data_IF_281280484634
#
_entry.id   IF_281280484634
#
_cell.length_a   1.000
_cell.length_b   1.000
_cell.length_c   1.000
_cell.angle_alpha   90.00
_cell.angle_beta   90.00
_cell.angle_gamma   90.00
#
_symmetry.space_group_name_H-M   'P 1'
#
loop_
_entity.id
_entity.type
_entity.pdbx_description
1 polymer ?
#
# COMPACT_ATOMS: atom_id res chain seq x y z
N UNK A 1 0.10 -38.41 40.84
CA UNK A 1 -1.31 -37.19 41.17
C UNK A 1 -1.26 -36.28 40.76
N UNK A 2 -0.75 -35.51 40.28
CA UNK A 2 -0.60 -34.07 40.15
C UNK A 2 -1.31 -33.70 38.57
N UNK A 3 -1.49 -34.82 37.98
CA UNK A 3 -1.80 -34.55 36.68
C UNK A 3 -3.36 -33.72 36.40
N UNK A 4 -4.20 -34.23 37.21
CA UNK A 4 -5.53 -33.76 36.74
C UNK A 4 -5.96 -32.13 37.21
N UNK A 5 -5.00 -31.91 38.11
CA UNK A 5 -5.29 -30.01 38.45
C UNK A 5 -5.01 -29.60 37.55
N UNK A 6 -3.46 -29.71 36.69
CA UNK A 6 -3.48 -28.72 35.33
C UNK A 6 -4.42 -28.45 34.10
N UNK A 7 -4.55 -29.88 33.77
CA UNK A 7 -5.94 -30.20 33.00
C UNK A 7 -7.33 -29.47 33.29
N UNK A 8 -7.53 -29.08 34.22
CA UNK A 8 -8.72 -28.79 34.71
C UNK A 8 -8.65 -26.47 34.81
N UNK A 9 -7.51 -26.50 35.18
CA UNK A 9 -7.16 -25.11 35.37
C UNK A 9 -6.72 -24.83 33.21
N UNK A 10 -6.60 -25.37 33.17
CA UNK A 10 -6.01 -25.25 31.15
C UNK A 10 -7.43 -25.44 30.48
N UNK A 11 -8.40 -26.29 31.00
CA UNK A 11 -9.71 -26.27 30.54
C UNK A 11 -10.90 -24.84 30.92
N UNK A 12 -10.57 -24.48 31.95
CA UNK A 12 -11.43 -22.99 32.48
C UNK A 12 -10.48 -21.89 31.92
N UNK A 13 -9.27 -21.51 31.63
CA UNK A 13 -8.42 -20.89 31.01
C UNK A 13 -8.78 -20.69 29.41
N UNK A 14 -8.98 -21.71 28.75
CA UNK A 14 -8.99 -22.33 27.11
C UNK A 14 -10.25 -21.04 27.00
N UNK A 15 -11.71 -21.46 28.24
CA UNK A 15 -13.24 -20.92 27.88
C UNK A 15 -12.86 -19.39 28.30
N UNK A 16 -12.39 -18.77 29.17
CA UNK A 16 -12.09 -17.61 29.67
C UNK A 16 -11.57 -16.69 28.14
N UNK A 17 -10.32 -16.97 27.72
CA UNK A 17 -9.95 -16.80 26.91
C UNK A 17 -10.71 -16.76 25.61
N UNK A 18 -11.69 -17.71 25.39
CA UNK A 18 -12.63 -17.90 24.32
C UNK A 18 -13.55 -16.81 24.15
N UNK A 19 -14.35 -16.10 25.93
CA UNK A 19 -14.76 -15.19 25.75
C UNK A 19 -14.59 -13.74 25.78
N UNK A 20 -13.11 -14.00 26.33
CA UNK A 20 -12.23 -12.40 26.14
C UNK A 20 -12.00 -11.79 24.88
N UNK A 21 -11.88 -13.49 24.01
CA UNK A 21 -11.24 -12.82 22.53
C UNK A 21 -12.48 -12.44 21.62
N UNK A 22 -13.69 -13.38 22.12
CA UNK A 22 -15.10 -12.80 21.32
C UNK A 22 -15.11 -11.27 21.90
N UNK A 23 -15.02 -10.96 22.75
CA UNK A 23 -15.65 -9.43 23.78
C UNK A 23 -14.75 -8.57 22.68
N UNK A 24 -13.54 -8.81 22.76
CA UNK A 24 -12.33 -7.68 21.67
C UNK A 24 -12.77 -7.78 20.84
N UNK A 25 -13.53 -8.79 19.81
CA UNK A 25 -14.07 -9.06 18.58
C UNK A 25 -14.86 -8.07 18.01
N UNK A 26 -16.33 -8.00 19.00
CA UNK A 26 -17.47 -7.62 18.96
C UNK A 26 -16.71 -5.64 19.23
N UNK A 27 -16.35 -5.77 20.24
CA UNK A 27 -15.98 -4.23 20.79
C UNK A 27 -14.96 -3.40 19.81
N UNK A 28 -14.19 -3.98 18.93
CA UNK A 28 -13.38 -3.46 17.44
C UNK A 28 -14.30 -3.40 16.46
N UNK A 29 -15.57 -4.20 16.37
CA UNK A 29 -16.33 -3.94 15.10
C UNK A 29 -17.52 -3.29 15.72
N UNK A 30 -17.68 -3.00 16.74
CA UNK A 30 -18.49 -1.63 16.82
C UNK A 30 -17.89 -0.69 17.25
N UNK A 31 -16.87 -0.90 17.48
CA UNK A 31 -15.75 0.75 17.28
C UNK A 31 -16.02 0.92 15.77
N UNK A 32 -16.10 0.51 14.78
CA UNK A 32 -15.81 0.66 13.39
C UNK A 32 -16.92 1.45 13.00
N UNK A 33 -18.27 0.69 13.16
CA UNK A 33 -19.53 0.90 13.29
C UNK A 33 -20.13 2.22 13.45
N UNK A 34 -19.38 2.59 15.18
CA UNK A 34 -19.72 3.82 15.37
C UNK A 34 -18.66 4.99 14.76
N UNK A 35 -17.57 4.46 14.00
CA UNK A 35 -16.78 5.75 13.54
C UNK A 35 -17.10 5.93 12.59
N UNK A 36 -17.75 5.27 11.63
CA UNK A 36 -18.46 5.14 10.56
C UNK A 36 -19.63 5.87 10.78
N UNK A 37 -20.68 5.90 11.40
CA UNK A 37 -22.29 6.90 12.11
C UNK A 37 -21.64 8.07 12.56
N UNK A 38 -20.62 8.30 13.32
CA UNK A 38 -19.75 10.10 13.50
C UNK A 38 -19.39 10.42 12.24
N UNK A 39 -18.60 9.67 11.35
CA UNK A 39 -18.41 10.55 9.62
C UNK A 39 -19.60 10.86 8.99
N UNK A 40 -21.24 9.84 9.16
CA UNK A 40 -21.81 10.47 8.22
C UNK A 40 -22.12 11.72 9.17
N UNK A 41 -22.69 11.79 10.38
CA UNK A 41 -23.13 13.13 11.05
C UNK A 41 -22.14 14.01 10.47
N UNK A 42 -20.81 14.02 10.80
CA UNK A 42 -20.07 14.86 10.06
C UNK A 42 -20.03 15.27 8.62
N UNK A 43 -20.31 14.19 8.07
CA UNK A 43 -21.15 15.22 6.44
C UNK A 43 -21.68 15.18 6.26
N UNK A 44 -23.23 15.07 6.99
CA UNK A 44 -24.35 16.34 6.85
C UNK A 44 -24.08 17.33 7.72
N UNK A 45 -23.41 17.12 8.72
CA UNK A 45 -22.78 18.83 9.18
C UNK A 45 -22.44 19.60 8.20
N UNK A 46 -21.08 18.93 7.40
CA UNK A 46 -20.18 19.98 6.36
C UNK A 46 -21.13 19.89 5.10
N UNK A 47 -22.31 19.62 5.35
CA UNK A 47 -23.11 19.76 3.85
C UNK A 47 -24.38 20.79 4.04
N UNK A 48 -23.98 21.46 5.30
CA UNK A 48 -24.97 22.31 6.09
C UNK A 48 -24.16 24.14 6.08
N UNK A 49 -22.59 23.85 5.97
CA UNK A 49 -21.92 24.86 6.43
C UNK A 49 -21.22 25.18 5.03
N UNK A 50 -21.03 26.64 5.08
CA UNK A 50 -19.71 27.18 3.82
C UNK A 50 -18.74 26.51 3.51
N UNK A 51 -17.94 26.58 2.66
CA UNK A 51 -16.64 25.95 2.40
C UNK A 51 -16.13 26.84 3.33
N UNK A 52 -14.61 25.84 4.20
CA UNK A 52 -14.00 26.34 5.15
C UNK A 52 -14.28 26.39 6.64
N UNK A 53 -15.85 26.35 6.62
CA UNK A 53 -16.27 26.99 7.87
C UNK A 53 -16.44 25.44 8.65
N UNK A 54 -16.12 23.97 8.76
CA UNK A 54 -16.47 23.42 8.55
C UNK A 54 -15.64 22.85 10.15
N UNK A 55 -14.33 23.02 9.99
CA UNK A 55 -13.21 22.52 11.12
C UNK A 55 -13.35 23.83 12.22
N UNK A 56 -13.69 25.38 12.16
CA UNK A 56 -13.88 26.21 12.91
C UNK A 56 -15.34 25.41 13.80
N UNK A 57 -16.13 25.76 13.43
CA UNK A 57 -17.19 24.91 13.67
C UNK A 57 -17.38 23.52 14.69
N UNK A 58 -16.70 22.46 13.96
CA UNK A 58 -16.54 21.43 14.79
C UNK A 58 -15.72 21.80 16.37
N UNK A 59 -14.39 22.41 15.96
CA UNK A 59 -14.02 22.80 17.19
C UNK A 59 -14.77 23.52 18.50
N UNK A 60 -15.64 24.28 17.75
CA UNK A 60 -16.44 25.13 19.14
C UNK A 60 -17.55 23.82 19.42
N UNK A 61 -17.95 23.41 18.76
CA UNK A 61 -19.56 22.21 19.22
C UNK A 61 -19.14 20.74 19.97
N UNK A 62 -18.16 20.24 19.24
CA UNK A 62 -18.03 19.18 19.27
C UNK A 62 -16.34 18.81 19.96
N UNK A 63 -16.31 19.02 21.76
CA UNK A 63 -14.95 18.97 22.15
C UNK A 63 -14.31 17.93 22.59
N UNK A 64 -14.77 16.51 21.98
CA UNK A 64 -14.40 15.34 21.87
C UNK A 64 -13.44 14.34 20.76
N UNK A 65 -13.86 15.34 19.47
CA UNK A 65 -13.85 14.96 18.57
C UNK A 65 -12.25 16.06 17.76
N UNK A 66 -11.15 15.77 17.69
CA UNK A 66 -10.35 16.33 16.80
C UNK A 66 -10.42 16.48 15.56
N UNK A 67 -10.04 17.29 14.43
CA UNK A 67 -10.12 17.34 12.72
C UNK A 67 -9.69 16.67 12.08
N UNK A 68 -8.50 15.59 12.89
CA UNK A 68 -7.79 14.80 12.71
C UNK A 68 -8.73 13.68 12.46
N UNK A 69 -9.36 12.90 13.83
CA UNK A 69 -10.47 12.24 14.28
C UNK A 69 -11.58 12.28 12.98
N UNK A 70 -12.03 13.48 12.97
CA UNK A 70 -12.90 13.60 11.87
C UNK A 70 -12.96 13.62 10.64
N UNK A 71 -11.66 13.91 10.18
CA UNK A 71 -11.50 13.50 8.32
C UNK A 71 -11.30 12.18 8.69
N UNK A 72 -10.86 11.08 9.28
CA UNK A 72 -10.76 10.13 9.02
C UNK A 72 -12.26 9.50 9.31
N UNK A 73 -13.02 9.35 10.14
CA UNK A 73 -14.57 8.90 10.65
C UNK A 73 -15.23 9.15 8.98
N UNK A 74 -15.39 10.77 8.44
CA UNK A 74 -15.86 10.86 7.73
C UNK A 74 -15.21 10.13 6.41
N UNK A 75 -13.87 9.87 6.61
CA UNK A 75 -13.42 8.54 5.15
C UNK A 75 -13.89 7.38 5.18
N UNK A 76 -14.24 6.83 6.52
CA UNK A 76 -14.31 5.68 6.66
C UNK A 76 -16.04 5.32 6.49
N UNK A 77 -16.88 6.01 6.83
CA UNK A 77 -18.43 6.69 6.52
C UNK A 77 -18.26 6.71 4.83
N UNK A 78 -17.62 7.66 3.87
CA UNK A 78 -17.78 7.78 2.57
C UNK A 78 -16.93 6.55 1.65
N UNK A 79 -16.61 5.40 2.71
CA UNK A 79 -16.25 3.69 2.38
C UNK A 79 -16.97 2.91 2.71
N UNK A 80 -17.96 3.37 3.51
CA UNK A 80 -18.91 1.83 4.01
C UNK A 80 -18.96 0.55 3.23
N UNK A 81 -19.48 0.57 2.35
CA UNK A 81 -19.63 -0.46 1.71
C UNK A 81 -18.44 -1.57 1.52
N UNK A 82 -17.16 -0.79 0.79
CA UNK A 82 -15.88 -1.63 1.02
C UNK A 82 -15.26 -1.98 2.20
N UNK A 83 -15.55 -1.40 3.38
CA UNK A 83 -15.19 -1.74 4.87
C UNK A 83 -16.29 -2.70 5.48
N UNK A 84 -17.53 -2.71 5.14
CA UNK A 84 -18.22 -3.88 5.71
C UNK A 84 -18.49 -5.14 4.43
N UNK A 85 -18.00 -4.84 3.52
CA UNK A 85 -17.14 -6.22 2.54
C UNK A 85 -16.37 -6.64 3.61
N UNK A 86 -15.26 -6.23 3.86
CA UNK A 86 -14.14 -6.74 4.20
C UNK A 86 -14.38 -7.15 5.81
N UNK A 87 -15.13 -6.46 6.32
CA UNK A 87 -15.67 -6.50 7.54
C UNK A 87 -16.40 -8.79 7.65
N UNK A 88 -17.31 -8.76 6.44
CA UNK A 88 -17.42 -9.93 6.43
C UNK A 88 -16.63 -11.19 5.97
N UNK A 89 -15.23 -11.07 5.54
CA UNK A 89 -14.72 -11.87 5.12
C UNK A 89 -13.23 -11.68 6.63
N UNK A 90 -13.34 -10.69 7.13
CA UNK A 90 -11.96 -11.21 8.11
C UNK A 90 -12.29 -11.17 9.62
N UNK A 91 -11.85 -12.27 10.13
CA UNK A 91 -12.07 -12.09 11.32
C UNK A 91 -11.75 -10.78 12.57
N UNK A 92 -11.20 -9.49 11.82
CA UNK A 92 -10.70 -8.59 12.94
C UNK A 92 -10.53 -7.62 12.07
N UNK A 93 -10.90 -6.51 11.76
CA UNK A 93 -10.46 -5.58 10.99
C UNK A 93 -10.67 -3.90 11.98
N UNK A 94 -9.39 -3.61 12.55
CA UNK A 94 -9.13 -2.35 13.62
C UNK A 94 -9.66 -1.31 12.74
N UNK A 95 -9.43 0.06 13.20
CA UNK A 95 -9.80 1.47 12.70
C UNK A 95 -8.40 1.95 11.92
N UNK A 96 -7.37 1.04 12.27
CA UNK A 96 -5.96 1.19 11.10
C UNK A 96 -6.39 0.30 9.71
N UNK A 97 -6.34 -0.59 10.42
CA UNK A 97 -6.65 -1.85 9.00
C UNK A 97 -7.81 -1.16 8.25
N UNK A 98 -8.76 -0.67 8.78
CA UNK A 98 -10.11 0.53 8.02
C UNK A 98 -9.83 1.40 7.38
N UNK A 99 -8.66 2.25 8.23
CA UNK A 99 -7.80 3.38 7.34
C UNK A 99 -6.93 2.55 6.41
N UNK A 100 -6.28 2.30 6.01
CA UNK A 100 -5.25 1.84 5.45
C UNK A 100 -6.03 0.92 4.43
N UNK A 101 -7.05 0.32 4.61
CA UNK A 101 -7.91 -0.36 3.25
C UNK A 101 -8.52 1.18 2.59
N UNK A 102 -8.90 2.18 3.18
CA UNK A 102 -9.42 3.17 2.63
C UNK A 102 -8.46 3.83 1.73
N UNK A 103 -7.71 4.23 2.12
CA UNK A 103 -5.88 5.03 1.92
C UNK A 103 -5.16 4.30 0.54
N UNK A 104 -6.19 3.24 0.04
CA UNK A 104 -5.36 2.74 -1.22
C UNK A 104 -4.12 1.97 -0.79
N UNK A 105 -4.01 1.65 0.38
CA UNK A 105 -2.72 0.73 0.70
C UNK A 105 -2.38 -0.66 1.39
N UNK A 106 -3.89 -0.99 1.02
CA UNK A 106 -4.45 -2.27 1.33
C UNK A 106 -3.36 -3.43 0.42
N UNK A 107 -3.43 -2.64 -0.38
CA UNK A 107 -1.89 -3.98 -1.32
C UNK A 107 -0.68 -3.58 -1.71
N UNK A 108 0.34 -3.04 -0.76
CA UNK A 108 1.57 -2.95 -1.49
C UNK A 108 1.44 -4.06 -2.57
N UNK A 109 1.65 -3.41 -3.89
CA UNK A 109 2.19 -4.26 -4.77
C UNK A 109 3.64 -4.91 -4.69
N UNK A 110 3.67 -5.38 -4.35
CA UNK A 110 5.36 -6.00 -4.29
C UNK A 110 6.21 -4.52 -5.02
N UNK A 111 7.14 -4.18 -4.42
CA UNK A 111 7.98 -3.09 -4.69
C UNK A 111 8.61 -4.37 -6.13
N UNK A 112 8.90 -4.09 -7.20
CA UNK A 112 9.44 -5.10 -8.24
C UNK A 112 10.68 -5.29 -7.64
N UNK A 113 10.95 -6.54 -7.34
CA UNK A 113 12.24 -6.58 -7.35
C UNK A 113 13.15 -6.34 -8.42
N UNK A 114 14.54 -6.20 -8.25
CA UNK A 114 15.12 -6.04 -9.60
C UNK A 114 15.19 -6.87 -10.02
N UNK A 115 14.42 -7.98 -10.37
CA UNK A 115 14.67 -9.10 -11.58
C UNK A 115 13.53 -8.88 -12.51
N UNK A 116 13.48 -8.77 -13.67
CA UNK A 116 12.31 -8.93 -14.50
C UNK A 116 11.02 -10.08 -13.92
N UNK A 117 9.83 -9.73 -13.67
CA UNK A 117 9.32 -10.51 -14.06
C UNK A 117 8.63 -10.95 -15.57
N UNK A 118 8.12 -12.18 -15.81
CA UNK A 118 8.04 -12.35 -16.80
C UNK A 118 7.07 -11.65 -17.73
N UNK A 119 7.73 -11.50 -18.92
CA UNK A 119 6.87 -10.32 -19.95
C UNK A 119 7.64 -9.00 -19.85
N UNK A 120 8.64 -8.57 -19.09
CA UNK A 120 9.46 -8.04 -19.10
C UNK A 120 10.06 -7.59 -20.70
N UNK A 121 9.96 -6.37 -20.94
CA UNK A 121 11.29 -6.23 -22.24
C UNK A 121 12.67 -5.82 -21.89
N UNK A 122 13.54 -6.75 -22.09
CA UNK A 122 14.96 -5.79 -22.50
C UNK A 122 15.33 -4.96 -23.47
N UNK A 123 16.17 -3.93 -23.16
CA UNK A 123 17.03 -3.67 -24.16
C UNK A 123 18.37 -3.25 -23.34
N UNK A 124 19.60 -3.92 -24.35
CA UNK A 124 20.57 -3.66 -23.73
C UNK A 124 21.69 -4.04 -25.14
N UNK A 125 22.68 -2.85 -24.75
CA UNK A 125 23.25 -2.54 -26.26
C UNK A 125 24.90 -3.19 -26.21
N UNK A 126 25.48 -3.91 -25.07
CA UNK A 126 26.66 -4.35 -24.80
C UNK A 126 27.21 -5.55 -23.50
N UNK A 127 25.31 -5.88 -22.94
CA UNK A 127 25.36 -6.58 -22.14
C UNK A 127 26.37 -6.41 -20.40
N UNK A 128 26.80 -5.07 -20.48
CA UNK A 128 27.43 -4.48 -19.41
C UNK A 128 26.52 -3.15 -19.17
N UNK A 129 25.65 -2.99 -20.00
CA UNK A 129 24.42 -1.50 -19.98
C UNK A 129 23.18 -2.24 -20.47
N UNK A 130 22.14 -1.73 -19.92
CA UNK A 130 20.74 -1.94 -20.35
C UNK A 130 19.56 -1.06 -19.53
N UNK A 131 18.18 -1.44 -20.35
CA UNK A 131 16.63 -1.23 -20.07
C UNK A 131 15.94 -2.27 -19.55
N UNK A 132 15.33 -2.51 -18.49
CA UNK A 132 14.36 -3.49 -18.03
C UNK A 132 13.11 -2.24 -17.70
N UNK A 133 11.66 -2.38 -19.02
CA UNK A 133 10.35 -1.99 -18.75
C UNK A 133 10.06 -2.91 -18.45
N UNK A 134 8.84 -2.83 -17.36
CA UNK A 134 8.25 -3.60 -16.42
C UNK A 134 6.76 -2.77 -16.71
N UNK A 135 5.62 -3.79 -17.00
CA UNK A 135 4.40 -2.86 -16.98
C UNK A 135 3.77 -3.23 -15.82
N UNK A 136 3.28 -2.34 -15.17
CA UNK A 136 2.84 -1.66 -13.81
C UNK A 136 1.18 -2.61 -14.26
N UNK A 137 0.70 -2.63 -13.09
CA UNK A 137 -0.88 -3.17 -13.04
C UNK A 137 -2.00 -1.55 -13.20
N UNK A 138 -1.41 -0.49 -13.15
CA UNK A 138 -2.17 0.47 -14.44
C UNK A 138 -1.90 0.32 -15.45
N UNK A 139 -2.46 -0.01 -17.11
CA UNK A 139 -2.60 0.00 -18.05
C UNK A 139 -2.38 1.36 -18.74
N UNK A 140 -1.33 1.38 -18.95
CA UNK A 140 -0.35 2.04 -19.89
C UNK A 140 0.50 3.11 -19.09
N UNK A 141 1.21 2.38 -18.17
CA UNK A 141 2.14 3.01 -16.89
C UNK A 141 3.18 1.66 -17.24
N UNK A 142 4.34 2.21 -16.71
CA UNK A 142 5.79 0.88 -16.73
C UNK A 142 6.71 1.50 -15.50
N UNK A 143 7.54 0.59 -15.12
CA UNK A 143 8.19 1.16 -14.06
C UNK A 143 9.49 0.61 -15.15
N UNK A 144 10.91 1.61 -15.12
CA UNK A 144 12.32 1.46 -15.70
C UNK A 144 12.53 1.34 -14.77
N UNK A 145 13.80 0.23 -15.05
CA UNK A 145 15.12 -0.58 -14.65
C UNK A 145 16.69 0.02 -15.34
N UNK A 146 16.92 1.41 -15.05
CA UNK A 146 18.44 1.43 -16.27
C UNK A 146 19.62 0.71 -15.73
N UNK A 147 20.46 -0.40 -15.97
CA UNK A 147 21.76 -0.52 -15.17
C UNK A 147 22.92 -0.36 -16.30
N UNK A 148 24.10 0.10 -16.02
CA UNK A 148 25.48 0.04 -16.22
C UNK A 148 26.01 -0.30 -15.13
N UNK A 149 27.30 -1.51 -15.88
CA UNK A 149 27.57 -2.35 -14.59
C UNK A 149 27.41 -2.86 -13.37
N UNK A 150 27.55 -2.51 -12.23
CA UNK A 150 26.87 -2.61 -11.15
C UNK A 150 26.10 -1.46 -10.43
N UNK A 151 25.93 -0.29 -11.55
CA UNK A 151 24.85 0.89 -10.99
C UNK A 151 23.87 0.51 -11.56
N UNK A 152 22.34 0.19 -10.62
CA UNK A 152 21.09 0.45 -11.11
C UNK A 152 20.16 1.88 -10.50
N UNK A 153 19.58 2.10 -11.26
CA UNK A 153 18.67 3.16 -11.37
C UNK A 153 17.01 2.67 -11.62
N UNK A 154 16.35 2.87 -10.86
CA UNK A 154 14.54 2.47 -10.83
C UNK A 154 13.77 3.52 -10.76
N UNK A 155 12.84 3.74 -11.75
CA UNK A 155 11.90 4.77 -11.55
C UNK A 155 10.98 3.73 -10.35
N UNK A 156 10.96 5.41 -9.12
CA UNK A 156 9.98 4.98 -7.74
C UNK A 156 8.40 5.09 -8.44
N UNK A 157 8.18 5.49 -9.14
CA UNK A 157 6.65 5.72 -9.50
C UNK A 157 6.64 5.25 -11.06
N UNK A 158 5.29 4.58 -11.45
CA UNK A 158 5.44 4.50 -12.92
C UNK A 158 4.99 5.70 -13.83
N UNK A 159 5.85 5.38 -14.87
CA UNK A 159 5.45 6.39 -15.88
C UNK A 159 4.65 5.98 -16.83
N UNK A 160 4.08 7.48 -17.81
CA UNK A 160 3.25 6.93 -18.52
C UNK A 160 3.60 6.37 -20.17
N UNK A 161 3.21 5.61 -20.99
CA UNK A 161 3.37 5.39 -21.66
C UNK A 161 4.01 6.37 -22.87
N UNK A 162 3.34 7.80 -22.89
CA UNK A 162 3.95 8.49 -23.73
C UNK A 162 5.40 9.37 -22.76
N UNK A 163 5.41 9.08 -21.81
CA UNK A 163 6.53 9.61 -21.28
C UNK A 163 7.88 8.54 -21.33
N UNK A 164 7.61 7.30 -21.96
CA UNK A 164 8.86 6.54 -22.23
C UNK A 164 10.09 7.11 -23.65
N UNK A 165 9.10 7.84 -24.24
CA UNK A 165 10.42 8.44 -25.31
C UNK A 165 11.21 9.25 -24.57
N UNK A 166 10.78 10.32 -23.81
CA UNK A 166 11.91 11.09 -23.29
C UNK A 166 12.47 10.49 -22.12
N UNK A 167 12.49 9.40 -21.41
CA UNK A 167 12.97 8.83 -20.66
C UNK A 167 14.65 7.82 -21.31
N UNK A 168 13.64 7.62 -22.21
CA UNK A 168 14.64 6.62 -23.46
C UNK A 168 15.72 7.32 -23.94
N UNK A 169 15.42 8.94 -24.42
CA UNK A 169 16.36 10.09 -24.84
C UNK A 169 17.39 10.46 -23.67
N UNK A 170 16.84 10.50 -22.24
CA UNK A 170 17.53 10.33 -21.06
C UNK A 170 18.38 9.69 -20.62
N UNK A 171 18.21 8.11 -21.13
CA UNK A 171 19.53 7.47 -20.59
C UNK A 171 20.25 6.80 -21.95
N UNK A 172 19.72 7.33 -23.30
CA UNK A 172 20.51 7.48 -24.54
C UNK A 172 19.71 6.40 -24.95
N UNK A 173 18.77 5.72 -25.09
CA UNK A 173 18.29 4.41 -25.23
C UNK A 173 17.35 4.58 -26.65
N UNK A 174 17.27 4.23 -27.46
CA UNK A 174 15.90 4.70 -28.33
C UNK A 174 15.06 3.12 -28.18
N UNK A 175 13.80 4.01 -27.20
CA UNK A 175 12.33 3.31 -26.91
C UNK A 175 11.72 3.04 -28.02
N UNK A 176 11.65 3.83 -29.54
CA UNK A 176 10.84 3.92 -30.35
C UNK A 176 11.65 2.77 -31.13
N UNK A 177 12.85 2.25 -30.75
CA UNK A 177 13.72 1.37 -31.48
C UNK A 177 13.45 -0.15 -31.18
N UNK A 178 12.88 -0.15 -29.54
CA UNK A 178 12.34 -0.98 -29.17
C UNK A 178 11.15 -1.57 -29.95
N UNK A 179 11.40 -2.47 -30.76
CA UNK A 179 9.70 -3.02 -30.90
C UNK A 179 9.40 -4.10 -30.04
N UNK A 180 8.05 -3.85 -29.64
CA UNK A 180 7.21 -3.86 -28.58
C UNK A 180 6.57 -5.81 -28.87
N UNK A 181 7.63 -6.30 -29.85
CA UNK A 181 6.96 -7.98 -30.09
C UNK A 181 7.47 -8.67 -28.84
N UNK A 182 6.45 -9.56 -28.56
CA UNK A 182 6.59 -10.66 -27.64
C UNK A 182 7.68 -11.63 -27.67
N UNK A 183 9.13 -10.61 -27.28
CA UNK A 183 10.24 -11.85 -26.77
C UNK A 183 10.42 -11.62 -25.61
N UNK A 184 9.51 -12.48 -24.95
CA UNK A 184 9.55 -12.81 -23.57
C UNK A 184 11.33 -13.19 -23.38
N UNK A 185 11.11 -12.60 -22.05
CA UNK A 185 12.83 -11.88 -21.80
C UNK A 185 13.52 -14.12 -21.46
N UNK A 186 14.75 -14.16 -22.23
CA UNK A 186 15.39 -15.37 -21.34
C UNK A 186 15.83 -15.02 -20.27
N UNK A 187 15.95 -16.58 -19.61
CA UNK A 187 16.21 -16.42 -18.22
C UNK A 187 17.21 -15.73 -18.48
N UNK A 188 17.84 -15.31 -17.12
CA UNK A 188 19.32 -14.30 -17.37
C UNK A 188 19.77 -15.51 -15.96
N UNK A 189 20.92 -16.14 -16.02
CA UNK A 189 21.19 -17.23 -15.11
C UNK A 189 21.73 -16.65 -14.00
N UNK A 190 21.96 -15.83 -13.72
CA UNK A 190 22.83 -14.91 -12.82
C UNK A 190 22.53 -13.58 -12.74
N UNK A 191 22.08 -12.97 -11.37
CA UNK A 191 21.78 -11.66 -11.09
C UNK A 191 23.32 -10.68 -10.52
N UNK A 192 23.30 -9.82 -11.63
CA UNK A 192 24.91 -9.44 -11.05
C UNK A 192 25.06 -9.02 -9.71
N UNK A 193 23.66 -8.42 -9.08
CA UNK A 193 23.69 -8.02 -7.78
C UNK A 193 23.27 -8.35 -6.52
N UNK A 194 23.41 -10.18 -6.62
CA UNK A 194 23.50 -10.65 -5.46
C UNK A 194 24.22 -10.40 -4.64
N UNK A 195 25.59 -10.12 -4.23
CA UNK A 195 26.08 -9.35 -3.73
C UNK A 195 25.98 -8.53 -2.25
N UNK A 196 25.66 -7.09 -2.74
CA UNK A 196 26.02 -6.21 -1.82
C UNK A 196 24.91 -5.10 -2.12
N UNK A 197 23.63 -5.06 -0.82
CA UNK A 197 22.90 -3.71 -0.55
C UNK A 197 22.71 -3.96 0.92
N UNK A 198 23.80 -4.22 1.91
CA UNK A 198 23.83 -3.47 3.17
C UNK A 198 24.41 -2.46 3.03
N UNK A 199 23.86 -1.23 3.33
CA UNK A 199 24.14 0.17 4.05
C UNK A 199 24.46 1.28 3.37
N UNK A 200 24.06 1.97 3.24
CA UNK A 200 24.60 3.22 3.38
C UNK A 200 23.17 4.40 3.06
N UNK A 201 23.32 5.01 4.07
CA UNK A 201 22.29 6.65 4.37
C UNK A 201 23.41 7.48 3.39
N UNK A 202 22.63 8.71 3.83
CA UNK A 202 23.24 10.09 3.54
C UNK A 202 24.34 9.88 2.40
N UNK A 203 23.99 11.33 1.47
CA UNK A 203 23.51 12.74 1.44
C UNK A 203 23.42 13.32 0.47
N UNK A 204 22.45 14.51 0.04
CA UNK A 204 22.81 15.65 -0.26
C UNK A 204 21.32 16.02 -0.76
N UNK A 205 20.37 17.11 -0.32
CA UNK A 205 20.93 18.57 0.14
C UNK A 205 20.56 19.23 -0.81
N UNK A 206 19.50 20.21 -0.71
CA UNK A 206 18.87 21.37 -1.02
C UNK A 206 19.25 22.89 -0.17
N UNK A 207 19.98 23.72 -0.84
CA UNK A 207 20.38 24.70 -0.13
C UNK A 207 21.74 24.83 0.69
#
# INVERSE_FOLDING_TARGET
MTDSIGHNRLAALRDAIATEASLVRSATEELLIRAMACGDAMIEAKGLLDHGEFEPWLRENVRNVSPRTARLDMSLAANRAAIETKLATVASLTLREAARLVAGRGQRSPRPRLLPATGCFRHGVDGESGVYIVPSTAVGFYFITAYRGEEATLTRRPVASSGLDDIGQHLGIDVAAMTFRDQACLPVDRNPFDGHLEGSGDVVGNA
#
